data_IF_241797597679
#
_entry.id   IF_241797597679
#
_cell.length_a   1.000
_cell.length_b   1.000
_cell.length_c   1.000
_cell.angle_alpha   90.00
_cell.angle_beta   90.00
_cell.angle_gamma   90.00
#
_symmetry.space_group_name_H-M   'P 1'
#
loop_
_entity.id
_entity.type
_entity.pdbx_description
1 polymer ?
#
# COMPACT_ATOMS: atom_id res chain seq x y z
N UNK A 1 -30.96 31.49 -42.98
CA UNK A 1 -29.93 31.67 -42.07
C UNK A 1 -29.17 32.48 -42.70
N UNK A 2 -28.57 33.37 -42.87
CA UNK A 2 -26.99 33.84 -43.09
C UNK A 2 -25.85 33.32 -42.55
N UNK A 3 -25.10 32.93 -43.57
CA UNK A 3 -23.96 32.27 -43.28
C UNK A 3 -23.06 33.48 -41.91
N UNK A 4 -22.16 32.75 -41.41
CA UNK A 4 -21.47 33.25 -40.30
C UNK A 4 -20.19 33.62 -40.74
N UNK A 5 -19.85 33.17 -42.21
CA UNK A 5 -18.67 33.36 -43.06
C UNK A 5 -19.00 34.88 -44.21
N UNK A 6 -17.61 35.48 -43.94
CA UNK A 6 -18.01 37.41 -44.36
C UNK A 6 -17.94 36.87 -46.03
N UNK A 7 -18.85 36.92 -46.64
CA UNK A 7 -19.40 37.10 -48.32
C UNK A 7 -18.21 38.03 -48.69
N UNK A 8 -17.90 39.09 -48.41
CA UNK A 8 -16.65 39.44 -48.93
C UNK A 8 -15.68 39.09 -49.38
N UNK A 9 -14.92 37.97 -48.43
CA UNK A 9 -13.96 37.16 -48.40
C UNK A 9 -13.19 36.20 -49.59
N UNK A 10 -15.16 35.77 -49.88
CA UNK A 10 -15.29 35.01 -51.04
C UNK A 10 -15.13 35.78 -52.33
N UNK A 11 -15.66 36.98 -52.75
CA UNK A 11 -15.48 38.05 -53.46
C UNK A 11 -13.37 38.47 -53.94
N UNK A 12 -12.89 38.72 -52.90
CA UNK A 12 -11.55 38.96 -52.63
C UNK A 12 -10.82 37.61 -52.96
N UNK A 13 -11.32 36.52 -52.83
CA UNK A 13 -10.95 35.39 -53.62
C UNK A 13 -10.80 35.27 -54.95
N UNK A 14 -11.89 35.43 -55.79
CA UNK A 14 -12.57 35.22 -56.90
C UNK A 14 -11.71 36.23 -57.90
N UNK A 15 -11.60 37.61 -57.33
CA UNK A 15 -11.07 38.45 -57.88
C UNK A 15 -9.50 38.23 -58.01
N UNK A 16 -8.83 37.52 -56.80
CA UNK A 16 -7.51 37.25 -56.87
C UNK A 16 -7.52 36.09 -58.12
N UNK A 17 -8.00 35.19 -58.04
CA UNK A 17 -8.10 34.69 -59.63
C UNK A 17 -8.35 35.10 -61.08
N UNK A 18 -9.01 36.85 -60.74
CA UNK A 18 -9.27 37.22 -61.91
C UNK A 18 -10.51 37.45 -62.50
N UNK A 19 -11.37 36.99 -61.25
CA UNK A 19 -12.94 37.10 -61.91
C UNK A 19 -13.18 38.89 -61.24
N UNK A 20 -13.49 39.06 -62.16
CA UNK A 20 -14.14 40.36 -61.73
C UNK A 20 -15.69 40.61 -61.11
N UNK A 21 -16.46 39.71 -61.82
CA UNK A 21 -18.18 40.24 -61.20
C UNK A 21 -18.54 38.69 -60.98
N UNK A 22 -18.93 38.30 -59.80
CA UNK A 22 -19.83 37.21 -59.31
C UNK A 22 -21.37 37.59 -58.92
N UNK A 23 -22.15 36.82 -59.22
CA UNK A 23 -23.91 36.90 -59.12
C UNK A 23 -24.09 36.92 -57.30
N UNK A 24 -24.74 37.57 -56.44
CA UNK A 24 -25.09 37.53 -55.35
C UNK A 24 -25.37 36.29 -54.75
N UNK A 25 -26.33 36.03 -55.45
CA UNK A 25 -26.67 34.33 -55.04
C UNK A 25 -25.68 33.21 -54.59
N UNK A 26 -24.44 33.11 -55.71
CA UNK A 26 -23.97 32.40 -55.85
C UNK A 26 -22.67 32.52 -54.72
N UNK A 27 -22.15 33.86 -54.19
CA UNK A 27 -21.34 34.31 -53.07
C UNK A 27 -21.88 33.84 -52.10
N UNK A 28 -23.67 34.26 -51.74
CA UNK A 28 -24.05 33.37 -50.70
C UNK A 28 -24.21 31.99 -50.52
N UNK A 29 -24.09 31.70 -51.35
CA UNK A 29 -24.27 30.07 -51.49
C UNK A 29 -23.27 29.44 -51.24
N UNK A 30 -21.98 29.82 -51.47
CA UNK A 30 -21.09 29.52 -51.56
C UNK A 30 -20.26 30.08 -49.87
N UNK A 31 -20.64 30.86 -49.74
CA UNK A 31 -19.94 30.91 -48.03
C UNK A 31 -20.66 30.12 -47.41
N UNK A 32 -21.77 29.58 -47.44
CA UNK A 32 -22.92 28.47 -47.13
C UNK A 32 -21.66 27.68 -47.03
N UNK A 33 -21.82 27.06 -48.09
CA UNK A 33 -20.64 25.88 -48.28
C UNK A 33 -19.58 25.36 -47.25
N UNK A 34 -18.37 27.00 -47.52
CA UNK A 34 -17.28 26.64 -46.79
C UNK A 34 -17.50 26.69 -45.05
N UNK A 35 -18.67 27.13 -44.59
CA UNK A 35 -19.15 27.05 -43.26
C UNK A 35 -19.72 25.99 -42.89
N UNK A 36 -20.09 25.14 -43.40
CA UNK A 36 -20.35 23.89 -43.46
C UNK A 36 -19.09 23.21 -43.37
N UNK A 37 -18.04 23.24 -44.81
CA UNK A 37 -16.43 22.27 -44.51
C UNK A 37 -15.93 23.10 -43.45
N UNK A 38 -15.89 24.27 -42.76
CA UNK A 38 -14.70 24.23 -41.70
C UNK A 38 -15.68 23.57 -40.85
N UNK A 39 -17.26 24.02 -40.23
CA UNK A 39 -17.31 23.34 -39.41
C UNK A 39 -16.86 21.63 -39.16
N UNK A 40 -17.33 21.10 -40.40
CA UNK A 40 -17.11 19.38 -40.68
C UNK A 40 -15.42 19.13 -40.50
N UNK A 41 -14.28 19.89 -40.64
CA UNK A 41 -13.40 19.57 -40.27
C UNK A 41 -12.69 20.06 -39.03
N UNK A 42 -13.21 21.12 -38.16
CA UNK A 42 -13.31 21.21 -37.00
C UNK A 42 -14.31 20.39 -35.85
N UNK A 43 -15.09 19.39 -36.38
CA UNK A 43 -15.83 18.55 -35.56
C UNK A 43 -15.52 17.17 -35.75
N UNK A 44 -14.38 16.77 -37.04
CA UNK A 44 -13.61 15.50 -37.10
C UNK A 44 -12.15 15.88 -35.82
N UNK A 45 -11.90 17.37 -36.28
CA UNK A 45 -10.80 17.50 -35.22
C UNK A 45 -10.91 17.52 -34.08
N UNK A 46 -12.02 17.71 -33.05
CA UNK A 46 -12.59 17.75 -31.30
C UNK A 46 -12.32 16.54 -31.49
N UNK A 47 -12.94 15.24 -32.19
CA UNK A 47 -12.73 13.53 -32.37
C UNK A 47 -11.52 13.39 -31.70
N UNK A 48 -10.20 13.36 -32.58
CA UNK A 48 -9.06 13.68 -32.61
C UNK A 48 -8.29 14.51 -31.14
N UNK A 49 -8.85 15.24 -30.86
CA UNK A 49 -8.64 15.83 -29.43
C UNK A 49 -9.14 15.10 -28.54
N UNK A 50 -10.50 14.59 -28.07
CA UNK A 50 -10.99 14.28 -27.04
C UNK A 50 -10.21 12.62 -27.04
N UNK A 51 -10.17 11.55 -27.84
CA UNK A 51 -9.28 10.71 -28.35
C UNK A 51 -7.92 11.24 -27.69
N UNK A 52 -7.08 12.16 -27.99
CA UNK A 52 -5.93 12.15 -27.27
C UNK A 52 -5.87 12.53 -25.74
N UNK A 53 -6.91 12.56 -25.34
CA UNK A 53 -7.53 12.95 -23.75
C UNK A 53 -6.91 14.64 -23.03
N UNK A 54 -6.93 15.68 -24.41
CA UNK A 54 -6.80 16.60 -24.19
C UNK A 54 -7.90 17.75 -23.90
N UNK A 55 -8.37 19.05 -23.67
CA UNK A 55 -9.39 20.18 -23.59
C UNK A 55 -8.63 21.01 -24.63
N UNK A 56 -7.24 21.19 -25.42
CA UNK A 56 -7.09 22.05 -26.24
C UNK A 56 -7.18 22.03 -27.58
N UNK A 57 -7.67 22.10 -28.74
CA UNK A 57 -6.74 21.90 -29.52
C UNK A 57 -5.72 22.14 -30.28
N UNK A 58 -5.11 21.61 -30.79
CA UNK A 58 -3.84 22.09 -31.59
C UNK A 58 -3.81 21.48 -32.72
N UNK A 59 -2.65 22.24 -33.63
CA UNK A 59 -2.50 22.06 -34.66
C UNK A 59 -2.41 20.57 -35.48
N UNK A 60 -2.15 19.83 -35.28
CA UNK A 60 -1.71 18.54 -35.34
C UNK A 60 -3.57 17.80 -35.41
N UNK A 61 -4.19 18.23 -34.44
CA UNK A 61 -5.97 17.45 -34.69
C UNK A 61 -6.49 17.64 -35.76
N UNK A 62 -6.14 19.61 -36.43
CA UNK A 62 -6.40 19.45 -37.62
C UNK A 62 -5.67 19.20 -38.62
N UNK A 63 -4.41 18.78 -38.55
CA UNK A 63 -3.69 17.73 -39.93
C UNK A 63 -4.28 16.71 -39.80
N UNK A 64 -4.51 15.58 -38.76
CA UNK A 64 -5.14 14.77 -39.02
C UNK A 64 -6.60 14.59 -39.33
N UNK A 65 -7.29 15.81 -39.03
CA UNK A 65 -8.86 15.83 -39.68
C UNK A 65 -8.58 15.96 -41.16
N UNK A 66 -8.04 17.17 -41.74
CA UNK A 66 -7.99 17.10 -43.04
C UNK A 66 -7.16 15.80 -44.10
N UNK A 67 -6.62 14.92 -43.29
CA UNK A 67 -5.82 13.52 -43.78
C UNK A 67 -7.20 12.87 -44.22
N UNK A 68 -8.05 12.50 -42.75
CA UNK A 68 -9.18 12.69 -43.22
C UNK A 68 -10.54 12.50 -43.76
N UNK A 69 -10.75 13.46 -44.26
CA UNK A 69 -11.60 14.30 -45.17
C UNK A 69 -10.82 13.87 -46.43
N UNK A 70 -9.56 13.29 -46.61
CA UNK A 70 -9.00 13.39 -47.90
C UNK A 70 -8.51 14.85 -48.25
N UNK A 71 -8.54 15.55 -47.71
CA UNK A 71 -8.26 17.22 -47.77
C UNK A 71 -6.59 17.26 -48.36
N UNK A 72 -6.01 17.92 -48.78
CA UNK A 72 -4.27 18.09 -49.19
C UNK A 72 -3.71 18.92 -47.68
N UNK A 73 -2.66 18.49 -47.54
CA UNK A 73 -1.80 18.24 -45.75
C UNK A 73 -1.47 20.00 -46.12
N UNK A 74 -1.97 21.23 -45.22
CA UNK A 74 -1.80 22.51 -45.28
C UNK A 74 0.17 22.59 -43.94
N UNK A 75 1.17 22.72 -44.85
CA UNK A 75 2.30 23.03 -44.12
C UNK A 75 3.04 23.94 -43.55
N UNK A 76 3.43 24.38 -42.60
CA UNK A 76 3.98 25.52 -42.05
C UNK A 76 3.02 25.83 -40.61
N UNK A 77 2.50 25.40 -39.92
CA UNK A 77 1.95 25.56 -39.19
C UNK A 77 2.32 24.49 -38.03
N UNK A 78 2.46 25.19 -37.02
CA UNK A 78 3.38 24.97 -35.74
C UNK A 78 2.42 25.68 -34.61
N UNK A 79 2.45 25.05 -33.37
CA UNK A 79 1.90 24.92 -32.11
C UNK A 79 3.51 26.34 -31.18
N UNK A 80 4.42 25.98 -31.48
CA UNK A 80 5.24 26.63 -30.68
C UNK A 80 5.72 28.09 -30.84
N UNK A 81 4.84 28.55 -32.55
CA UNK A 81 5.21 29.74 -32.80
C UNK A 81 4.23 30.68 -33.34
N UNK A 82 3.28 31.50 -32.42
CA UNK A 82 1.91 32.30 -32.40
C UNK A 82 2.29 33.08 -33.43
N UNK A 83 0.86 32.64 -34.89
CA UNK A 83 0.97 33.55 -35.61
C UNK A 83 0.88 35.22 -35.00
N UNK A 84 1.46 36.41 -35.73
CA UNK A 84 1.37 37.42 -35.84
C UNK A 84 0.41 38.35 -36.92
N UNK A 85 -0.62 38.67 -36.40
CA UNK A 85 -1.14 39.71 -37.26
C UNK A 85 -1.03 41.11 -37.46
N UNK A 86 -0.78 41.37 -38.44
CA UNK A 86 -0.13 43.23 -38.78
C UNK A 86 -1.66 43.29 -39.54
N UNK A 87 -2.01 44.57 -39.06
CA UNK A 87 -3.16 45.84 -39.50
C UNK A 87 -2.50 46.53 -40.89
N UNK A 88 -2.91 46.71 -42.25
CA UNK A 88 -2.30 47.69 -43.03
C UNK A 88 -4.11 48.15 -43.41
N UNK A 89 -3.66 49.64 -43.77
CA UNK A 89 -5.28 50.45 -44.16
C UNK A 89 -4.80 50.54 -45.48
N UNK A 90 -5.50 49.91 -46.57
CA UNK A 90 -5.79 50.68 -48.38
C UNK A 90 -7.08 51.39 -48.15
N UNK A 91 -6.55 52.52 -48.30
CA UNK A 91 -7.64 53.71 -48.13
C UNK A 91 -9.04 53.27 -47.13
N UNK A 92 -9.95 54.27 -47.40
CA UNK A 92 -11.29 54.49 -46.87
C UNK A 92 -12.41 53.32 -46.67
N UNK A 93 -12.08 52.84 -45.73
CA UNK A 93 -13.08 51.80 -45.07
C UNK A 93 -13.17 50.12 -44.96
N UNK A 94 -11.99 49.32 -45.36
CA UNK A 94 -11.60 48.00 -44.68
C UNK A 94 -10.08 48.36 -44.41
N UNK A 95 -10.11 47.68 -43.05
CA UNK A 95 -8.91 47.10 -42.83
C UNK A 95 -8.56 45.16 -43.37
N UNK A 96 -7.35 45.67 -43.70
CA UNK A 96 -6.51 44.34 -44.23
C UNK A 96 -5.38 43.86 -43.49
N UNK A 97 -5.87 42.62 -43.02
CA UNK A 97 -5.04 41.73 -42.39
C UNK A 97 -4.15 41.10 -43.13
N UNK A 98 -2.55 41.01 -42.66
CA UNK A 98 -1.29 40.07 -43.51
C UNK A 98 -1.07 39.62 -42.10
N UNK A 99 -0.51 38.14 -42.91
CA UNK A 99 0.51 37.54 -41.50
C UNK A 99 1.83 38.34 -42.02
N UNK A 100 2.78 38.39 -41.04
CA UNK A 100 4.23 39.40 -40.60
C UNK A 100 4.94 38.21 -41.09
N UNK A 101 5.85 37.68 -41.90
CA UNK A 101 7.07 37.21 -42.01
C UNK A 101 8.00 37.87 -41.70
N UNK A 102 8.54 37.35 -40.70
CA UNK A 102 9.87 38.15 -40.83
C UNK A 102 11.22 37.21 -41.10
N UNK A 103 11.96 38.00 -42.26
CA UNK A 103 12.90 37.28 -42.55
C UNK A 103 14.29 37.03 -41.67
N UNK A 104 14.59 35.72 -41.65
CA UNK A 104 15.59 35.49 -40.63
C UNK A 104 17.17 35.23 -41.09
N UNK A 105 18.11 35.37 -40.95
CA UNK A 105 19.72 35.32 -41.18
C UNK A 105 19.77 33.82 -40.90
N UNK A 106 20.40 32.89 -42.08
CA UNK A 106 20.55 31.62 -41.90
C UNK A 106 22.10 31.62 -41.56
N UNK A 107 22.80 32.37 -41.11
CA UNK A 107 23.77 32.17 -40.31
C UNK A 107 23.43 32.17 -38.78
N UNK A 108 22.71 33.33 -38.64
CA UNK A 108 21.65 33.12 -36.92
C UNK A 108 21.27 31.66 -36.57
N UNK A 109 20.54 31.32 -37.80
CA UNK A 109 19.48 29.78 -37.57
C UNK A 109 20.76 28.94 -36.95
N UNK A 110 21.98 28.49 -37.75
CA UNK A 110 23.08 27.67 -37.54
C UNK A 110 23.57 27.60 -36.70
N UNK A 111 23.62 29.32 -36.03
CA UNK A 111 24.42 29.13 -34.89
C UNK A 111 23.43 29.15 -33.54
N UNK A 112 22.25 29.02 -33.73
CA UNK A 112 21.03 28.80 -32.60
C UNK A 112 21.20 27.66 -31.44
N UNK A 113 21.12 27.94 -30.33
CA UNK A 113 21.88 27.07 -29.65
C UNK A 113 20.50 25.77 -29.68
N UNK A 114 21.09 24.54 -29.05
CA UNK A 114 20.00 23.82 -29.60
C UNK A 114 18.92 23.91 -28.17
N UNK A 115 17.51 22.80 -28.30
CA UNK A 115 16.50 23.14 -27.64
C UNK A 115 16.86 22.17 -26.38
N UNK A 116 16.12 22.50 -25.02
CA UNK A 116 16.60 21.78 -24.06
C UNK A 116 15.56 20.85 -23.94
N UNK A 117 15.83 19.43 -23.74
CA UNK A 117 15.54 18.04 -23.68
C UNK A 117 14.65 18.07 -22.29
N UNK A 118 13.06 17.86 -22.51
CA UNK A 118 12.26 17.37 -20.97
C UNK A 118 13.05 16.18 -20.32
N UNK A 119 12.65 15.61 -18.88
CA UNK A 119 12.77 14.24 -19.02
C UNK A 119 11.97 13.63 -19.22
N UNK A 120 12.32 11.99 -18.96
CA UNK A 120 11.72 11.02 -19.55
C UNK A 120 10.74 11.13 -18.74
N UNK A 121 9.09 10.06 -19.46
CA UNK A 121 8.08 10.49 -18.55
C UNK A 121 8.57 8.81 -17.41
N UNK A 122 8.16 9.47 -16.27
CA UNK A 122 7.80 8.30 -14.81
C UNK A 122 6.50 9.08 -14.25
N UNK A 123 5.95 7.95 -13.47
CA UNK A 123 5.07 7.69 -12.85
C UNK A 123 5.80 8.03 -11.08
N UNK A 124 4.32 9.10 -10.49
CA UNK A 124 4.65 9.00 -8.87
C UNK A 124 3.21 8.63 -8.13
N UNK A 125 3.27 7.38 -7.49
CA UNK A 125 1.64 7.01 -7.11
C UNK A 125 1.89 7.48 -5.92
N UNK A 126 0.69 7.69 -5.28
CA UNK A 126 0.32 8.36 -3.72
C UNK A 126 -1.40 8.21 -3.65
N UNK A 127 -1.42 7.93 -2.21
CA UNK A 127 -2.66 7.62 -1.80
C UNK A 127 -3.69 9.28 -2.33
N UNK A 128 -5.08 8.82 -3.06
CA UNK A 128 -5.33 9.79 -3.08
C UNK A 128 -7.00 9.34 -2.30
N UNK A 129 -7.17 8.59 -1.91
CA UNK A 129 -8.32 8.25 -0.98
C UNK A 129 -8.03 6.83 0.09
N UNK A 130 -8.45 7.08 1.54
CA UNK A 130 -8.23 5.97 2.12
C UNK A 130 -9.60 5.55 2.87
N UNK A 131 -10.42 4.87 2.44
CA UNK A 131 -12.14 4.78 3.49
C UNK A 131 -13.03 5.81 2.80
N UNK A 132 -12.59 6.56 1.81
CA UNK A 132 -13.36 7.45 1.34
C UNK A 132 -12.96 8.99 1.36
N UNK A 133 -11.90 8.50 2.32
CA UNK A 133 -11.48 10.72 2.93
C UNK A 133 -10.05 10.36 2.26
N UNK A 134 -10.15 11.57 1.77
CA UNK A 134 -8.94 12.03 1.02
C UNK A 134 -7.77 12.22 2.16
N UNK A 135 -6.72 12.00 2.13
CA UNK A 135 -5.45 12.51 3.23
C UNK A 135 -5.18 13.59 2.71
N UNK A 136 -4.46 14.50 3.81
CA UNK A 136 -4.06 15.38 3.65
C UNK A 136 -2.55 15.28 3.66
N UNK A 137 -1.91 15.08 2.23
CA UNK A 137 -0.71 15.03 1.57
C UNK A 137 -0.71 15.89 0.49
N UNK A 138 0.80 16.44 0.36
CA UNK A 138 1.28 17.71 -0.09
C UNK A 138 0.72 17.41 -1.43
N UNK A 139 0.44 16.27 -1.99
CA UNK A 139 -0.17 16.05 -3.80
C UNK A 139 -1.54 16.03 -3.84
N UNK A 140 -2.15 16.01 -2.58
CA UNK A 140 -3.87 16.21 -2.69
C UNK A 140 -4.14 17.37 -2.54
N UNK A 141 -5.09 17.86 -3.51
CA UNK A 141 -5.62 19.42 -2.97
C UNK A 141 -6.08 19.46 -1.79
N UNK A 142 -6.10 20.91 -1.05
CA UNK A 142 -6.16 21.30 -0.36
C UNK A 142 -8.04 21.62 -0.10
N UNK A 143 -9.07 21.48 0.95
CA UNK A 143 -10.16 21.94 0.83
C UNK A 143 -10.25 23.90 0.32
N UNK A 144 -9.24 24.90 0.50
CA UNK A 144 -8.56 26.09 -0.06
C UNK A 144 -8.85 25.74 -1.60
N UNK A 145 -8.05 25.08 -2.31
CA UNK A 145 -7.58 24.77 -3.37
C UNK A 145 -8.64 24.58 -4.25
N UNK A 146 -9.79 23.62 -3.78
CA UNK A 146 -10.72 23.33 -4.40
C UNK A 146 -12.00 24.71 -4.95
N UNK A 147 -11.71 25.45 -4.30
CA UNK A 147 -12.94 26.76 -4.15
C UNK A 147 -12.28 27.81 -5.58
N UNK A 148 -10.96 27.83 -5.60
CA UNK A 148 -10.52 28.35 -7.16
C UNK A 148 -10.75 27.79 -8.33
N UNK A 149 -11.11 26.55 -8.39
CA UNK A 149 -11.35 25.58 -9.55
C UNK A 149 -13.10 25.29 -9.79
N UNK A 150 -13.82 26.29 -9.05
CA UNK A 150 -15.14 25.89 -9.59
C UNK A 150 -16.10 26.48 -10.77
N UNK A 151 -15.34 26.82 -11.81
CA UNK A 151 -16.12 26.80 -12.73
C UNK A 151 -17.20 25.38 -13.07
N UNK A 152 -16.66 24.54 -13.07
CA UNK A 152 -17.06 23.38 -13.61
C UNK A 152 -18.20 22.46 -12.44
N UNK A 153 -19.54 22.64 -12.64
CA UNK A 153 -20.17 22.27 -11.52
C UNK A 153 -19.70 20.43 -11.54
N UNK A 154 -19.58 20.21 -10.43
CA UNK A 154 -18.70 18.77 -9.99
C UNK A 154 -20.34 18.29 -9.65
N UNK A 155 -20.92 16.56 -10.23
CA UNK A 155 -22.08 16.91 -9.35
C UNK A 155 -22.48 16.17 -7.98
N UNK A 156 -23.64 16.28 -7.97
CA UNK A 156 -24.07 15.90 -6.46
C UNK A 156 -23.50 14.89 -5.59
N UNK A 157 -22.95 15.37 -4.59
CA UNK A 157 -22.11 14.28 -3.64
C UNK A 157 -20.30 14.88 -4.03
N UNK A 158 -19.83 15.44 -4.66
CA UNK A 158 -18.56 15.57 -5.18
C UNK A 158 -17.63 16.55 -4.07
N UNK A 159 -18.48 17.12 -3.35
CA UNK A 159 -17.94 18.02 -1.83
C UNK A 159 -18.40 18.11 -0.48
N UNK A 160 -16.96 17.43 -0.02
CA UNK A 160 -17.15 17.60 1.42
C UNK A 160 -17.58 18.76 2.40
N UNK A 161 -17.18 19.96 1.70
CA UNK A 161 -17.43 21.31 2.43
C UNK A 161 -18.66 21.78 2.55
N UNK A 162 -19.72 20.78 2.26
CA UNK A 162 -21.00 20.49 3.27
C UNK A 162 -20.90 20.68 4.87
N UNK A 163 -20.08 19.44 5.42
CA UNK A 163 -19.85 18.95 6.65
C UNK A 163 -18.82 20.33 6.75
N UNK A 164 -18.30 21.21 6.61
CA UNK A 164 -17.53 22.14 7.22
C UNK A 164 -17.94 23.50 7.62
N UNK A 165 -19.70 24.05 6.93
CA UNK A 165 -20.21 24.69 7.32
C UNK A 165 -20.81 24.49 8.94
N UNK A 166 -20.62 23.68 9.52
CA UNK A 166 -20.75 23.16 10.95
C UNK A 166 -20.03 23.74 11.65
N UNK A 167 -19.35 24.46 11.38
CA UNK A 167 -17.99 24.87 12.41
C UNK A 167 -17.39 24.34 13.53
N UNK A 168 -16.92 23.00 13.15
CA UNK A 168 -15.92 22.58 14.11
C UNK A 168 -14.38 22.14 13.76
N UNK A 169 -13.56 22.99 13.94
CA UNK A 169 -12.13 23.36 13.51
C UNK A 169 -11.54 22.52 14.54
N UNK A 170 -11.12 21.25 14.11
CA UNK A 170 -10.17 20.40 14.96
C UNK A 170 -10.25 19.30 14.10
N UNK A 171 -8.70 18.60 14.63
CA UNK A 171 -8.24 17.77 13.99
C UNK A 171 -9.23 16.23 13.93
N UNK A 172 -10.02 16.47 13.20
CA UNK A 172 -11.35 15.13 13.41
C UNK A 172 -10.71 13.96 13.25
N UNK A 173 -9.51 13.35 13.85
CA UNK A 173 -9.21 11.95 14.11
C UNK A 173 -11.25 11.65 14.35
N UNK A 174 -12.13 10.83 13.52
CA UNK A 174 -13.30 10.91 13.42
C UNK A 174 -13.56 9.71 14.83
N UNK A 175 -14.04 9.52 15.89
CA UNK A 175 -14.22 8.35 16.71
C UNK A 175 -15.66 7.96 16.60
N UNK A 176 -15.91 6.35 16.84
CA UNK A 176 -16.97 5.69 16.91
C UNK A 176 -18.49 6.46 17.04
N UNK A 177 -18.93 6.07 16.22
CA UNK A 177 -20.51 5.90 15.76
C UNK A 177 -21.05 7.34 15.73
N UNK A 178 -21.70 8.01 14.56
CA UNK A 178 -23.09 8.16 14.02
C UNK A 178 -23.46 6.80 12.97
N UNK A 179 -23.89 6.47 13.20
CA UNK A 179 -25.19 5.51 12.19
C UNK A 179 -24.11 5.25 10.50
N UNK A 180 -23.05 4.71 10.66
CA UNK A 180 -22.73 4.55 9.01
C UNK A 180 -23.56 2.75 9.18
N UNK A 181 -23.57 2.23 9.64
CA UNK A 181 -24.20 0.78 9.80
C UNK A 181 -25.94 0.27 9.71
N UNK A 182 -26.03 -0.15 8.80
CA UNK A 182 -27.24 -1.03 8.78
C UNK A 182 -28.30 -1.52 9.50
N UNK A 183 -29.33 -1.34 10.37
CA UNK A 183 -29.68 -2.35 11.45
C UNK A 183 -29.24 -4.28 10.96
N UNK A 184 -29.17 -4.27 9.80
CA UNK A 184 -28.52 -5.71 9.76
C UNK A 184 -27.51 -5.84 9.70
N UNK A 185 -26.30 -5.11 9.25
CA UNK A 185 -25.16 -5.21 9.72
C UNK A 185 -25.09 -4.97 11.38
N UNK A 186 -25.47 -4.60 11.90
CA UNK A 186 -25.68 -4.49 14.04
C UNK A 186 -25.86 -5.80 14.09
N UNK A 187 -26.93 -6.18 13.50
CA UNK A 187 -27.42 -7.56 13.58
C UNK A 187 -26.47 -8.91 13.44
N UNK A 188 -26.00 -8.65 12.45
CA UNK A 188 -24.79 -9.40 11.67
C UNK A 188 -23.54 -9.84 12.70
N UNK A 189 -23.11 -8.43 13.35
CA UNK A 189 -21.85 -8.12 14.11
C UNK A 189 -22.52 -8.89 15.87
N UNK A 190 -23.54 -8.50 16.22
CA UNK A 190 -24.37 -9.41 17.57
C UNK A 190 -23.95 -10.79 17.28
N UNK A 191 -24.47 -11.39 16.32
CA UNK A 191 -24.95 -12.90 16.13
C UNK A 191 -23.42 -13.46 15.97
N UNK A 192 -22.70 -12.70 15.29
CA UNK A 192 -20.99 -13.39 15.29
C UNK A 192 -20.25 -12.94 16.62
N UNK A 193 -20.53 -12.09 17.05
CA UNK A 193 -19.70 -11.56 18.40
C UNK A 193 -20.35 -12.79 19.31
N UNK A 194 -21.60 -12.96 19.45
CA UNK A 194 -22.62 -13.74 20.31
C UNK A 194 -22.07 -15.57 20.33
N UNK A 195 -22.07 -15.93 18.79
CA UNK A 195 -22.06 -17.00 18.49
C UNK A 195 -20.20 -17.91 18.61
N UNK A 196 -19.34 -16.90 18.50
CA UNK A 196 -18.05 -16.77 19.02
C UNK A 196 -17.31 -17.05 20.36
N UNK A 197 -18.70 -16.55 20.78
CA UNK A 197 -18.07 -16.59 22.51
C UNK A 197 -18.99 -17.72 23.04
N UNK A 198 -19.84 -18.06 22.55
CA UNK A 198 -20.95 -19.52 22.91
C UNK A 198 -19.82 -20.85 22.97
N UNK A 199 -19.73 -21.16 24.38
CA UNK A 199 -18.52 -22.35 24.41
C UNK A 199 -19.06 -23.78 24.43
N UNK A 200 -20.18 -23.71 24.08
CA UNK A 200 -21.27 -25.15 23.85
C UNK A 200 -21.56 -25.58 22.96
N UNK A 201 -21.57 -24.21 21.50
CA UNK A 201 -21.53 -24.81 20.17
C UNK A 201 -20.71 -24.68 19.57
N UNK A 202 -19.65 -25.55 19.28
CA UNK A 202 -18.72 -25.67 17.94
C UNK A 202 -19.30 -25.33 16.87
N UNK A 203 -19.94 -25.57 16.24
CA UNK A 203 -20.64 -25.50 14.82
C UNK A 203 -21.28 -24.02 14.65
N UNK A 204 -21.63 -23.20 15.45
CA UNK A 204 -22.19 -21.63 15.03
C UNK A 204 -20.37 -21.19 15.25
N UNK A 205 -19.89 -21.43 15.90
CA UNK A 205 -18.19 -20.62 15.90
C UNK A 205 -17.98 -21.45 14.89
N UNK A 206 -17.74 -22.20 14.15
CA UNK A 206 -17.24 -22.69 12.93
C UNK A 206 -17.97 -22.01 11.52
N UNK A 207 -19.10 -21.71 11.98
CA UNK A 207 -19.96 -20.89 11.05
C UNK A 207 -19.72 -19.59 10.88
N UNK A 208 -19.33 -19.51 12.40
CA UNK A 208 -19.12 -17.66 12.08
C UNK A 208 -18.09 -17.28 11.67
N UNK A 209 -17.01 -18.05 11.87
CA UNK A 209 -15.53 -18.14 11.25
C UNK A 209 -15.52 -18.15 9.70
N UNK A 210 -16.54 -19.40 9.16
CA UNK A 210 -16.86 -19.34 7.79
C UNK A 210 -17.25 -18.05 7.20
N UNK A 211 -18.36 -17.59 7.69
CA UNK A 211 -18.81 -16.45 6.90
C UNK A 211 -18.15 -15.35 7.34
N UNK A 212 -16.99 -15.04 8.15
CA UNK A 212 -15.95 -13.86 8.24
C UNK A 212 -14.94 -14.07 7.13
N UNK A 213 -14.58 -15.49 6.54
CA UNK A 213 -13.57 -15.35 5.64
C UNK A 213 -14.20 -15.60 4.46
N UNK A 214 -15.64 -15.49 4.05
CA UNK A 214 -15.80 -16.04 2.70
C UNK A 214 -16.45 -14.34 2.48
N UNK A 215 -17.23 -13.51 3.41
CA UNK A 215 -18.41 -12.81 3.17
C UNK A 215 -17.59 -11.12 2.51
N UNK A 216 -17.73 -10.87 1.66
CA UNK A 216 -17.44 -9.44 0.98
C UNK A 216 -18.22 -8.05 1.27
N UNK A 217 -18.78 -8.25 2.32
CA UNK A 217 -19.75 -6.70 2.48
C UNK A 217 -19.10 -6.49 4.20
N UNK A 218 -18.09 -6.81 4.42
CA UNK A 218 -17.89 -6.80 5.38
C UNK A 218 -17.06 -5.42 5.97
N UNK A 219 -16.56 -4.68 5.23
CA UNK A 219 -15.27 -3.89 5.24
C UNK A 219 -15.81 -2.31 6.27
N UNK A 220 -17.19 -2.40 6.28
CA UNK A 220 -17.71 -1.33 7.68
C UNK A 220 -17.73 -1.72 9.02
N UNK A 221 -17.81 -3.44 8.95
CA UNK A 221 -17.38 -3.55 10.05
C UNK A 221 -16.14 -3.95 10.64
N UNK A 222 -14.94 -4.14 9.62
CA UNK A 222 -13.73 -4.30 10.06
C UNK A 222 -13.41 -3.43 11.56
N UNK A 223 -13.55 -2.24 11.04
CA UNK A 223 -13.22 -1.41 12.31
C UNK A 223 -13.56 -2.02 13.84
N UNK A 224 -15.07 -2.30 13.93
CA UNK A 224 -15.95 -2.45 14.98
C UNK A 224 -14.97 -3.59 15.41
N UNK A 225 -14.97 -5.06 14.68
CA UNK A 225 -14.09 -6.08 14.73
C UNK A 225 -13.03 -6.31 15.81
N UNK A 226 -12.29 -5.49 15.13
CA UNK A 226 -10.48 -5.08 15.71
C UNK A 226 -10.87 -4.12 16.98
N UNK A 227 -11.95 -2.95 17.53
CA UNK A 227 -11.74 -2.59 18.60
C UNK A 227 -12.32 -3.90 19.70
N UNK A 228 -13.41 -4.33 18.95
CA UNK A 228 -14.06 -5.54 20.00
C UNK A 228 -12.72 -6.97 20.20
N UNK A 229 -12.22 -6.92 19.43
CA UNK A 229 -10.79 -7.68 20.16
C UNK A 229 -10.15 -7.21 20.79
N UNK A 230 -9.69 -6.26 20.72
CA UNK A 230 -8.81 -5.04 21.30
C UNK A 230 -9.32 -4.95 22.71
N UNK A 231 -10.61 -4.76 22.98
CA UNK A 231 -11.35 -4.67 24.53
C UNK A 231 -11.67 -5.94 24.75
N UNK A 232 -11.59 -6.97 24.22
CA UNK A 232 -11.81 -8.20 24.83
C UNK A 232 -10.31 -9.06 25.48
N UNK A 233 -9.82 -8.84 24.66
CA UNK A 233 -8.28 -9.08 25.02
C UNK A 233 -7.62 -8.33 26.10
N UNK A 234 -7.86 -7.39 26.16
CA UNK A 234 -7.42 -6.23 27.04
C UNK A 234 -8.11 -6.77 28.76
N UNK A 235 -9.55 -6.89 28.77
CA UNK A 235 -10.74 -7.18 29.63
C UNK A 235 -10.66 -8.65 30.13
N UNK A 236 -10.33 -9.54 29.21
CA UNK A 236 -10.44 -10.74 29.43
C UNK A 236 -8.71 -11.58 29.45
N UNK A 237 -8.01 -11.57 30.04
CA UNK A 237 -6.88 -12.14 29.93
C UNK A 237 -6.50 -13.03 30.68
N UNK A 238 -7.21 -13.46 31.67
CA UNK A 238 -7.18 -14.46 32.15
C UNK A 238 -8.24 -15.76 31.88
N UNK A 239 -8.93 -15.31 30.64
CA UNK A 239 -10.12 -16.31 29.40
C UNK A 239 -9.64 -16.67 28.60
N UNK A 240 -8.93 -18.04 28.48
CA UNK A 240 -7.99 -18.63 27.38
C UNK A 240 -8.80 -19.35 26.33
N UNK A 241 -10.10 -19.64 26.75
CA UNK A 241 -11.56 -19.43 25.91
C UNK A 241 -11.48 -18.77 25.18
N UNK A 242 -11.52 -17.04 25.42
CA UNK A 242 -12.47 -15.77 24.51
C UNK A 242 -10.41 -15.57 24.11
N UNK A 243 -9.71 -15.54 24.76
CA UNK A 243 -8.03 -15.38 24.08
C UNK A 243 -8.45 -15.94 22.40
N UNK A 244 -8.42 -17.21 22.68
CA UNK A 244 -8.35 -18.20 21.35
C UNK A 244 -9.20 -17.73 19.96
N UNK A 245 -10.64 -17.36 20.69
CA UNK A 245 -11.81 -17.50 20.12
C UNK A 245 -11.09 -15.57 19.22
N UNK A 246 -10.76 -14.97 20.05
CA UNK A 246 -10.66 -13.90 19.26
C UNK A 246 -9.08 -13.91 18.43
N UNK A 247 -8.11 -14.18 18.43
CA UNK A 247 -7.27 -14.63 17.64
C UNK A 247 -7.80 -15.55 16.27
N UNK A 248 -8.57 -16.39 17.15
CA UNK A 248 -9.30 -16.85 15.52
C UNK A 248 -10.32 -15.95 14.94
N UNK A 249 -10.75 -15.03 14.85
CA UNK A 249 -11.71 -14.09 14.36
C UNK A 249 -10.45 -12.78 13.82
N UNK A 250 -9.85 -12.87 14.15
CA UNK A 250 -8.73 -11.79 13.39
C UNK A 250 -8.12 -13.04 12.27
N UNK A 251 -7.90 -14.18 12.38
CA UNK A 251 -7.43 -14.82 11.46
C UNK A 251 -8.53 -15.13 10.58
N UNK A 252 -9.69 -15.49 10.52
CA UNK A 252 -10.84 -15.40 9.62
C UNK A 252 -10.74 -13.93 9.15
N UNK A 253 -10.42 -13.05 9.72
CA UNK A 253 -10.34 -11.79 9.01
C UNK A 253 -9.20 -11.86 7.45
N UNK A 254 -8.46 -11.79 8.40
CA UNK A 254 -7.02 -11.74 7.46
C UNK A 254 -6.92 -12.75 6.68
N UNK A 255 -7.74 -13.92 6.56
CA UNK A 255 -7.50 -14.63 5.28
C UNK A 255 -8.76 -14.53 4.30
N UNK A 256 -9.44 -13.57 4.88
CA UNK A 256 -10.58 -12.28 3.99
C UNK A 256 -10.00 -12.15 2.62
N UNK A 257 -9.67 -12.18 1.20
CA UNK A 257 -8.92 -11.64 0.38
C UNK A 257 -10.16 -10.41 -0.51
N UNK A 258 -11.12 -10.32 -0.05
CA UNK A 258 -12.17 -9.58 -0.22
C UNK A 258 -12.08 -8.15 0.13
N UNK A 259 -11.15 -8.03 1.35
CA UNK A 259 -11.54 -6.84 2.37
C UNK A 259 -9.49 -6.57 2.44
N UNK A 260 -10.03 -4.67 2.41
CA UNK A 260 -8.74 -3.89 2.57
C UNK A 260 -8.02 -3.71 3.74
N UNK A 261 -7.20 -4.79 4.12
CA UNK A 261 -7.32 -5.04 6.07
C UNK A 261 -5.92 -3.98 6.26
N UNK A 262 -4.95 -3.53 5.26
CA UNK A 262 -3.87 -2.97 5.46
C UNK A 262 -3.99 -1.68 6.28
N UNK A 263 -4.60 -0.86 6.21
CA UNK A 263 -4.58 0.71 7.12
C UNK A 263 -4.89 0.13 9.19
N UNK A 264 -5.34 -1.41 8.88
CA UNK A 264 -6.11 -1.81 10.28
C UNK A 264 -4.98 -2.70 10.56
N UNK A 265 -3.95 -3.19 10.08
CA UNK A 265 -3.07 -3.96 10.45
C UNK A 265 -2.13 -3.45 11.93
N UNK A 266 -2.06 -1.79 11.88
CA UNK A 266 -1.09 -1.20 13.20
C UNK A 266 -2.17 -1.97 14.41
N UNK A 267 -3.44 -1.94 14.10
CA UNK A 267 -3.82 -1.70 15.31
C UNK A 267 -4.43 -3.91 15.41
N UNK A 268 -4.45 -3.87 15.01
CA UNK A 268 -3.97 -6.04 15.00
C UNK A 268 -3.34 -6.60 16.14
N UNK A 269 -1.92 -5.50 15.82
CA UNK A 269 -0.64 -6.16 15.92
C UNK A 269 -0.66 -6.31 17.38
N UNK A 270 -0.90 -5.10 18.53
CA UNK A 270 -1.01 -4.91 20.04
C UNK A 270 -1.60 -6.04 20.65
N UNK A 271 -2.69 -5.92 20.18
CA UNK A 271 -3.87 -7.22 20.63
C UNK A 271 -3.12 -8.68 20.57
N UNK A 272 -2.50 -9.57 19.36
CA UNK A 272 -1.70 -10.64 19.03
C UNK A 272 -0.15 -10.18 19.71
N UNK A 273 0.62 -9.33 19.95
CA UNK A 273 1.36 -9.52 20.54
C UNK A 273 1.21 -9.58 21.91
N UNK A 274 0.18 -9.15 22.79
CA UNK A 274 -0.33 -9.57 24.08
C UNK A 274 -0.61 -10.61 24.38
N UNK A 275 -1.41 -10.84 23.96
CA UNK A 275 -1.32 -12.94 23.62
C UNK A 275 -0.03 -13.34 23.07
N UNK A 276 0.82 -13.18 22.78
CA UNK A 276 2.04 -13.59 22.74
C UNK A 276 2.87 -13.64 23.84
N UNK A 277 2.81 -12.44 24.44
CA UNK A 277 3.92 -12.02 24.82
C UNK A 277 3.51 -11.79 26.71
N UNK A 278 2.04 -12.02 26.92
CA UNK A 278 1.84 -11.86 28.02
C UNK A 278 2.35 -12.66 29.43
N UNK A 279 2.62 -12.03 30.76
CA UNK A 279 2.88 -12.40 31.78
C UNK A 279 2.26 -13.79 32.47
N UNK A 280 1.17 -13.03 32.45
CA UNK A 280 -0.17 -14.02 33.12
C UNK A 280 -1.08 -14.09 32.29
N UNK A 281 -1.10 -15.22 31.48
CA UNK A 281 -2.13 -15.57 30.35
C UNK A 281 -3.12 -16.85 31.36
N UNK A 282 -4.29 -17.12 30.94
CA UNK A 282 -4.86 -17.66 31.85
C UNK A 282 -4.83 -18.02 33.32
N UNK A 283 -5.77 -18.67 33.93
CA UNK A 283 -5.52 -18.66 35.06
C UNK A 283 -5.22 -20.11 35.67
N UNK A 284 -3.92 -20.02 36.78
CA UNK A 284 -3.33 -20.86 37.34
C UNK A 284 -3.95 -22.65 37.33
N UNK A 285 -5.63 -22.54 37.12
CA UNK A 285 -6.35 -24.04 37.02
C UNK A 285 -6.08 -24.52 35.72
N UNK A 286 -5.47 -23.81 34.32
CA UNK A 286 -5.79 -24.41 32.96
C UNK A 286 -4.37 -25.19 32.50
N UNK A 287 -4.74 -26.00 31.79
CA UNK A 287 -3.62 -26.77 31.34
C UNK A 287 -1.75 -26.09 30.79
N UNK A 288 -0.78 -26.08 31.14
CA UNK A 288 0.01 -25.71 30.97
C UNK A 288 0.04 -25.26 29.27
N UNK A 289 -0.62 -26.64 28.39
CA UNK A 289 -0.46 -26.88 27.23
C UNK A 289 -1.25 -25.84 26.59
N UNK A 290 -2.44 -25.99 26.58
CA UNK A 290 -3.69 -24.70 26.41
C UNK A 290 -2.63 -23.16 26.00
N UNK A 291 -2.17 -23.26 27.28
CA UNK A 291 -1.13 -21.62 27.12
C UNK A 291 -0.19 -21.60 25.83
N UNK A 292 0.87 -22.48 26.03
CA UNK A 292 1.45 -22.81 24.66
C UNK A 292 0.65 -23.02 23.47
N UNK A 293 -0.03 -23.59 22.99
CA UNK A 293 -0.85 -23.64 21.98
C UNK A 293 -1.28 -22.01 21.23
N UNK A 294 -1.60 -21.40 22.46
CA UNK A 294 -2.37 -19.64 21.73
C UNK A 294 -1.43 -19.11 21.52
N UNK A 295 -0.50 -19.04 22.13
CA UNK A 295 0.98 -18.45 22.29
C UNK A 295 1.00 -18.73 20.67
N UNK A 296 1.58 -20.03 20.14
CA UNK A 296 1.57 -20.64 18.84
C UNK A 296 0.99 -20.18 17.85
N UNK A 297 -0.71 -19.92 18.01
CA UNK A 297 -1.39 -19.44 16.85
C UNK A 297 -1.39 -17.59 16.99
N UNK A 298 -1.16 -16.98 17.93
CA UNK A 298 -0.86 -15.81 18.04
C UNK A 298 0.69 -15.83 17.13
N UNK A 299 1.82 -16.00 17.39
CA UNK A 299 2.94 -16.18 16.52
C UNK A 299 2.59 -16.71 15.46
N UNK A 300 1.89 -17.73 14.71
CA UNK A 300 1.78 -17.86 13.20
C UNK A 300 0.82 -16.92 12.92
N UNK A 301 -0.01 -15.95 13.45
CA UNK A 301 -0.83 -14.44 12.88
C UNK A 301 -0.01 -13.46 12.47
N UNK A 302 0.98 -13.26 13.40
CA UNK A 302 2.50 -12.49 13.25
C UNK A 302 3.06 -12.65 11.95
N UNK A 303 3.14 -13.74 11.70
CA UNK A 303 4.29 -14.48 10.90
C UNK A 303 3.97 -14.00 9.68
N UNK A 304 2.96 -14.72 9.54
CA UNK A 304 1.36 -14.26 8.28
C UNK A 304 1.10 -13.17 8.42
N UNK A 305 1.04 -12.00 8.91
CA UNK A 305 0.71 -10.26 8.57
C UNK A 305 2.11 -10.32 7.68
N UNK A 306 3.22 -10.54 8.82
CA UNK A 306 4.38 -10.02 7.99
C UNK A 306 4.94 -10.42 7.12
N UNK A 307 4.73 -12.27 6.69
CA UNK A 307 4.77 -12.36 5.25
C UNK A 307 4.07 -11.99 3.97
N UNK A 308 2.92 -11.53 4.66
CA UNK A 308 1.76 -11.19 3.46
C UNK A 308 1.62 -9.45 3.12
N UNK A 309 1.87 -8.41 4.24
CA UNK A 309 1.83 -7.30 4.52
C UNK A 309 3.15 -6.90 4.52
N UNK A 310 4.69 -7.35 4.67
CA UNK A 310 5.39 -6.72 4.95
C UNK A 310 6.11 -6.38 3.77
N UNK A 311 5.34 -6.14 2.40
CA UNK A 311 5.85 -5.75 1.20
C UNK A 311 5.35 -3.95 1.50
N UNK A 312 4.50 -3.77 1.53
CA UNK A 312 3.13 -2.78 1.53
C UNK A 312 3.99 -1.53 2.81
N UNK A 313 4.31 -2.48 3.96
CA UNK A 313 5.13 -1.95 5.08
C UNK A 313 6.80 -2.01 5.17
N UNK A 314 7.67 -1.35 4.80
CA UNK A 314 8.69 -1.88 5.08
C UNK A 314 9.13 -1.01 6.48
N UNK A 315 8.72 -0.11 7.06
CA UNK A 315 8.40 -0.55 8.89
C UNK A 315 7.93 -1.86 9.95
N UNK A 316 6.88 -2.54 9.47
CA UNK A 316 6.44 -3.35 9.86
C UNK A 316 7.39 -4.42 10.14
N UNK A 317 8.06 -5.06 9.75
CA UNK A 317 9.14 -6.47 10.14
C UNK A 317 10.36 -5.78 11.05
N UNK A 318 10.77 -4.83 10.48
CA UNK A 318 11.78 -4.20 11.61
C UNK A 318 11.12 -4.19 13.21
N UNK A 319 10.24 -3.75 13.32
CA UNK A 319 9.69 -3.21 14.18
C UNK A 319 8.73 -4.09 15.21
N UNK A 320 8.69 -5.50 14.37
CA UNK A 320 7.94 -6.34 14.81
C UNK A 320 9.48 -7.21 15.78
N UNK A 321 10.25 -7.39 15.06
CA UNK A 321 11.51 -8.13 15.59
C UNK A 321 12.18 -7.48 16.73
N UNK A 322 12.05 -6.30 16.47
CA UNK A 322 12.34 -5.20 17.61
C UNK A 322 11.44 -5.30 18.98
N UNK A 323 10.58 -5.84 18.99
CA UNK A 323 9.92 -6.00 20.12
C UNK A 323 9.45 -6.81 20.52
N UNK A 324 9.83 -8.41 19.28
CA UNK A 324 9.99 -9.74 20.17
C UNK A 324 11.34 -9.69 20.72
N UNK A 325 12.64 -9.18 19.96
CA UNK A 325 13.88 -9.39 20.46
C UNK A 325 14.17 -8.57 22.16
N UNK A 326 13.65 -7.39 21.98
CA UNK A 326 13.24 -6.59 23.50
C UNK A 326 12.43 -7.72 24.17
N UNK A 327 11.39 -8.42 23.92
CA UNK A 327 10.74 -9.39 24.94
C UNK A 327 11.73 -10.67 25.36
N UNK A 328 12.89 -11.22 24.42
CA UNK A 328 13.34 -12.42 24.29
C UNK A 328 14.80 -12.25 25.81
N UNK A 329 15.26 -10.69 25.58
CA UNK A 329 16.26 -9.76 26.03
C UNK A 329 15.84 -9.59 27.50
N UNK A 330 14.82 -9.62 27.91
CA UNK A 330 14.47 -8.95 29.24
C UNK A 330 13.98 -9.99 30.02
N UNK A 331 15.21 -10.11 30.91
CA UNK A 331 15.02 -11.35 32.07
C UNK A 331 14.02 -11.29 32.88
N UNK A 332 13.36 -9.56 33.53
CA UNK A 332 11.98 -9.97 33.95
C UNK A 332 11.01 -10.41 33.39
N UNK A 333 11.11 -11.03 32.41
CA UNK A 333 10.10 -12.06 32.09
C UNK A 333 9.67 -12.78 32.20
N UNK A 334 8.42 -13.77 32.85
CA UNK A 334 8.69 -15.23 32.28
C UNK A 334 8.94 -16.13 31.33
N UNK A 335 9.52 -17.57 31.48
CA UNK A 335 9.86 -18.10 30.56
C UNK A 335 8.34 -18.96 29.57
N UNK A 336 7.42 -18.62 29.73
CA UNK A 336 6.24 -18.81 28.69
C UNK A 336 6.33 -17.67 27.99
N UNK A 337 6.67 -16.29 28.27
CA UNK A 337 6.51 -15.16 27.23
C UNK A 337 8.02 -15.01 26.28
N UNK A 338 9.38 -16.02 26.55
CA UNK A 338 10.74 -16.05 26.25
C UNK A 338 9.75 -16.92 24.86
N UNK A 339 9.42 -17.80 25.11
CA UNK A 339 8.90 -18.99 24.06
C UNK A 339 8.18 -18.78 23.55
N UNK A 340 7.09 -17.82 23.99
CA UNK A 340 6.63 -17.00 22.62
C UNK A 340 7.19 -16.15 21.63
N UNK A 341 7.93 -15.07 22.17
CA UNK A 341 8.19 -14.14 21.27
C UNK A 341 10.28 -14.89 20.11
N UNK A 342 10.31 -16.22 20.76
CA UNK A 342 11.62 -16.86 20.24
C UNK A 342 10.84 -17.68 19.39
N UNK A 343 9.60 -17.98 19.41
CA UNK A 343 8.80 -18.73 18.11
C UNK A 343 8.35 -18.33 17.08
N UNK A 344 7.96 -16.94 17.35
CA UNK A 344 7.48 -16.17 16.41
C UNK A 344 8.91 -15.55 15.54
N UNK A 345 9.82 -15.26 16.27
CA UNK A 345 10.79 -14.59 16.07
C UNK A 345 11.60 -15.57 15.05
N UNK A 346 11.73 -16.64 15.00
CA UNK A 346 12.69 -17.62 14.53
C UNK A 346 12.41 -17.47 13.04
N UNK A 347 10.41 -17.87 12.88
CA UNK A 347 9.59 -18.37 11.48
C UNK A 347 9.62 -16.66 10.79
N UNK A 348 9.55 -15.35 11.74
CA UNK A 348 9.57 -14.57 11.09
C UNK A 348 10.95 -13.89 10.15
N UNK A 349 12.30 -13.58 10.66
CA UNK A 349 13.13 -13.49 9.93
C UNK A 349 14.10 -14.71 9.37
N UNK A 350 13.78 -15.48 9.15
CA UNK A 350 14.42 -17.05 8.46
C UNK A 350 15.82 -17.29 9.00
N UNK A 351 16.70 -17.94 8.44
CA UNK A 351 17.57 -18.65 8.68
C UNK A 351 18.90 -17.19 9.08
N UNK A 352 19.24 -16.99 8.07
CA UNK A 352 20.16 -15.28 8.69
C UNK A 352 19.81 -14.55 9.81
N UNK A 353 18.34 -14.13 9.65
CA UNK A 353 18.06 -13.93 11.23
C UNK A 353 18.07 -13.93 12.49
N UNK A 354 17.96 -15.90 12.71
CA UNK A 354 18.32 -16.13 13.55
C UNK A 354 19.72 -16.60 14.26
N UNK A 355 20.83 -16.66 12.97
CA UNK A 355 21.90 -16.47 12.94
C UNK A 355 22.57 -14.98 13.52
N UNK A 356 21.85 -13.88 13.31
CA UNK A 356 22.34 -12.72 13.96
C UNK A 356 21.90 -11.99 14.76
N UNK A 357 20.07 -12.99 14.94
CA UNK A 357 19.48 -12.20 16.29
C UNK A 357 19.76 -13.07 17.84
N UNK A 358 19.70 -14.12 17.36
CA UNK A 358 19.23 -15.82 18.38
C UNK A 358 20.52 -15.96 18.65
N UNK A 359 21.47 -16.09 17.62
CA UNK A 359 22.80 -17.24 18.14
C UNK A 359 23.60 -16.63 19.40
N UNK A 360 24.16 -14.85 18.72
CA UNK A 360 25.17 -14.31 19.49
C UNK A 360 24.80 -14.05 21.18
N UNK A 361 23.36 -14.16 21.10
CA UNK A 361 22.45 -13.51 22.84
C UNK A 361 22.14 -14.91 23.95
N UNK A 362 22.65 -16.54 22.74
CA UNK A 362 22.04 -17.22 23.35
C UNK A 362 23.40 -17.44 24.81
N UNK A 363 24.62 -17.21 24.99
CA UNK A 363 25.47 -17.49 25.80
C UNK A 363 25.08 -16.42 27.18
N UNK A 364 24.55 -15.50 26.59
CA UNK A 364 23.80 -14.30 27.90
C UNK A 364 22.44 -15.28 28.45
N UNK A 365 21.75 -15.92 27.63
CA UNK A 365 20.44 -16.66 27.95
C UNK A 365 20.44 -17.53 28.70
N UNK A 366 21.87 -18.40 28.68
CA UNK A 366 22.23 -19.75 29.17
C UNK A 366 21.72 -19.70 30.82
N UNK A 367 22.17 -18.06 31.64
CA UNK A 367 22.37 -17.99 32.67
C UNK A 367 20.49 -18.38 33.61
N UNK A 368 20.02 -18.01 32.53
CA UNK A 368 18.32 -17.88 32.78
C UNK A 368 17.71 -19.21 32.84
N UNK A 369 18.52 -19.80 31.69
CA UNK A 369 18.02 -21.42 30.97
C UNK A 369 18.28 -22.35 32.66
N UNK A 370 19.74 -21.91 33.06
CA UNK A 370 19.92 -22.48 33.99
C UNK A 370 19.39 -22.49 35.49
N UNK A 371 18.91 -21.30 36.05
CA UNK A 371 18.15 -20.86 36.76
C UNK A 371 16.64 -21.58 36.62
N UNK A 372 16.04 -21.63 35.52
CA UNK A 372 14.66 -22.21 35.08
C UNK A 372 15.04 -23.74 35.35
N UNK A 373 16.26 -24.56 34.93
CA UNK A 373 15.99 -25.87 34.82
C UNK A 373 16.54 -26.46 36.11
N UNK A 374 16.98 -25.55 37.21
CA UNK A 374 17.05 -25.71 38.69
C UNK A 374 16.43 -25.65 39.50
N UNK A 375 15.08 -25.21 39.10
CA UNK A 375 13.96 -25.01 39.59
C UNK A 375 12.56 -25.69 39.20
N UNK A 376 12.41 -26.48 39.90
CA UNK A 376 11.43 -27.88 40.05
C UNK A 376 9.64 -27.17 39.30
N UNK A 377 9.46 -26.14 39.42
CA UNK A 377 8.44 -25.92 38.70
C UNK A 377 8.63 -25.01 37.64
N UNK A 378 9.67 -24.45 37.38
CA UNK A 378 10.37 -24.00 35.78
C UNK A 378 10.51 -24.39 35.05
N UNK A 379 10.96 -26.16 35.59
CA UNK A 379 11.73 -26.97 34.77
C UNK A 379 10.90 -26.96 33.45
N UNK A 380 9.76 -27.14 33.34
CA UNK A 380 9.10 -28.01 32.20
C UNK A 380 8.71 -26.88 31.41
N UNK A 381 8.91 -25.36 31.70
CA UNK A 381 8.80 -24.59 30.72
C UNK A 381 10.29 -24.43 30.27
N UNK A 382 11.30 -24.47 30.68
CA UNK A 382 12.62 -24.39 30.45
C UNK A 382 12.77 -25.53 29.46
N UNK A 383 12.04 -26.63 29.82
CA UNK A 383 12.58 -27.82 28.27
C UNK A 383 11.84 -27.20 27.22
N UNK A 384 10.39 -26.38 27.34
CA UNK A 384 9.52 -26.10 25.96
C UNK A 384 10.22 -25.26 25.33
N UNK A 385 11.11 -23.86 25.92
CA UNK A 385 11.96 -23.18 25.39
C UNK A 385 13.41 -23.71 25.28
N UNK A 386 14.02 -24.71 25.49
CA UNK A 386 15.08 -25.50 25.10
C UNK A 386 14.47 -25.99 23.58
N UNK A 387 13.47 -26.93 23.24
CA UNK A 387 12.68 -27.08 22.48
C UNK A 387 12.66 -26.27 21.24
N UNK A 388 12.50 -25.65 21.69
CA UNK A 388 11.84 -24.26 20.52
C UNK A 388 13.38 -23.46 20.00
N UNK A 389 14.55 -23.61 21.20
CA UNK A 389 15.97 -22.48 20.79
C UNK A 389 16.55 -23.78 19.89
N UNK A 390 16.32 -25.40 20.02
CA UNK A 390 17.13 -26.30 19.11
C UNK A 390 15.90 -25.95 17.71
N UNK A 391 14.82 -26.20 17.92
CA UNK A 391 13.92 -25.86 15.98
C UNK A 391 14.48 -24.68 15.44
N UNK A 392 14.99 -23.47 16.41
CA UNK A 392 15.34 -22.31 15.77
C UNK A 392 16.65 -22.28 14.78
N UNK A 393 17.60 -23.77 15.99
CA UNK A 393 18.88 -23.79 15.41
C UNK A 393 18.67 -24.88 13.90
N UNK A 394 18.22 -24.83 14.14
CA UNK A 394 17.79 -25.88 12.68
C UNK A 394 17.47 -25.12 11.79
N UNK A 395 16.36 -24.52 11.66
CA UNK A 395 16.43 -23.52 10.53
C UNK A 395 17.38 -22.78 10.41
N UNK A 396 17.93 -22.01 11.83
CA UNK A 396 19.57 -21.65 10.93
C UNK A 396 20.56 -22.09 10.38
N UNK A 397 20.34 -23.53 10.27
CA UNK A 397 21.01 -24.63 9.83
C UNK A 397 20.32 -25.08 7.86
N UNK A 398 19.71 -24.83 7.88
CA UNK A 398 18.78 -25.23 6.73
C UNK A 398 19.96 -24.47 5.15
N UNK A 399 20.20 -23.90 5.56
CA UNK A 399 20.97 -22.66 4.49
C UNK A 399 22.42 -23.01 4.65
N UNK A 400 23.01 -23.77 5.00
CA UNK A 400 24.50 -24.09 5.03
C UNK A 400 24.71 -25.80 4.08
N UNK A 401 25.03 -25.24 3.05
CA UNK A 401 26.04 -26.17 2.05
C UNK A 401 27.09 -27.07 2.76
N UNK A 402 26.79 -28.15 2.71
CA UNK A 402 28.05 -29.11 2.86
C UNK A 402 29.38 -28.58 2.72
N UNK A 403 30.16 -27.78 3.03
CA UNK A 403 31.71 -28.25 3.36
C UNK A 403 32.32 -29.35 3.73
N UNK A 404 33.20 -30.16 3.22
CA UNK A 404 33.89 -30.85 3.90
C UNK A 404 34.84 -30.57 4.20
N UNK A 405 35.24 -30.20 5.53
CA UNK A 405 36.50 -30.14 6.60
C UNK A 405 36.01 -30.00 7.94
N UNK A 406 37.61 -31.57 8.02
CA UNK A 406 37.71 -31.70 9.32
C UNK A 406 36.92 -31.87 10.41
N UNK A 407 37.11 -33.73 11.26
CA UNK A 407 35.97 -34.12 12.37
C UNK A 407 36.74 -33.54 13.14
N UNK A 408 36.45 -32.34 14.26
CA UNK A 408 37.53 -32.33 15.22
C UNK A 408 37.10 -33.03 16.17
N UNK A 409 37.66 -34.11 17.52
CA UNK A 409 37.47 -34.72 18.68
C UNK A 409 36.25 -33.98 19.29
N UNK A 410 35.39 -34.69 19.06
CA UNK A 410 34.00 -34.66 20.06
C UNK A 410 34.24 -33.78 21.41
N UNK A 411 35.19 -34.01 22.25
CA UNK A 411 35.64 -33.16 24.10
C UNK A 411 35.98 -31.86 23.40
N UNK A 412 36.73 -31.68 22.41
CA UNK A 412 36.78 -30.07 21.65
C UNK A 412 35.89 -29.29 20.74
N UNK A 413 35.26 -29.88 20.27
CA UNK A 413 33.72 -29.61 19.97
C UNK A 413 32.75 -29.75 20.94
N UNK A 414 32.57 -30.07 21.88
CA UNK A 414 31.45 -29.73 23.75
C UNK A 414 32.11 -28.35 24.16
N UNK A 415 33.28 -28.54 24.15
CA UNK A 415 34.50 -27.68 25.11
C UNK A 415 33.67 -25.72 24.04
N UNK A 416 34.46 -25.50 22.89
CA UNK A 416 33.97 -24.62 22.05
C UNK A 416 32.94 -24.39 22.06
N UNK A 417 31.67 -25.23 21.78
CA UNK A 417 30.04 -25.43 21.48
C UNK A 417 29.27 -24.28 23.00
N UNK A 418 30.08 -24.86 24.03
CA UNK A 418 29.74 -24.81 25.68
C UNK A 418 30.21 -23.00 25.80
N UNK A 419 31.27 -22.96 25.24
CA UNK A 419 31.69 -21.54 25.00
C UNK A 419 31.06 -20.27 24.35
N UNK A 420 30.54 -21.02 22.91
CA UNK A 420 29.55 -19.99 22.15
C UNK A 420 28.22 -19.69 22.51
N UNK A 421 27.59 -20.86 22.99
CA UNK A 421 26.16 -21.26 23.39
C UNK A 421 26.02 -21.42 24.87
N UNK A 422 26.45 -21.42 25.65
CA UNK A 422 26.34 -22.07 27.19
C UNK A 422 26.16 -23.34 27.08
N UNK A 423 26.14 -23.94 28.38
CA UNK A 423 25.94 -24.87 29.08
C UNK A 423 25.04 -25.58 28.87
N UNK A 424 23.83 -25.83 28.64
CA UNK A 424 22.10 -25.74 28.88
C UNK A 424 22.56 -26.73 27.19
N UNK A 425 22.39 -25.61 26.39
CA UNK A 425 22.47 -25.94 25.26
C UNK A 425 23.77 -26.40 24.34
N UNK A 426 24.91 -26.13 24.94
CA UNK A 426 26.31 -26.78 24.34
C UNK A 426 25.96 -28.11 24.51
N UNK A 427 25.43 -28.75 25.73
CA UNK A 427 24.88 -30.31 25.98
C UNK A 427 23.93 -30.74 25.25
N UNK A 428 22.52 -30.03 24.96
CA UNK A 428 21.84 -30.70 24.15
C UNK A 428 21.83 -30.38 22.75
N UNK A 429 23.08 -29.33 22.16
CA UNK A 429 23.56 -29.56 20.56
C UNK A 429 24.70 -30.69 20.36
N UNK A 430 24.89 -31.34 21.04
CA UNK A 430 26.00 -32.29 21.14
C UNK A 430 25.27 -33.70 21.11
N UNK A 431 24.44 -33.74 22.40
CA UNK A 431 23.37 -35.23 22.51
C UNK A 431 22.95 -35.29 20.89
N UNK A 432 22.12 -34.24 20.24
CA UNK A 432 21.15 -33.88 19.41
C UNK A 432 22.14 -34.94 18.27
N UNK A 433 23.26 -34.90 18.01
CA UNK A 433 24.60 -35.78 16.80
C UNK A 433 24.18 -34.42 15.50
N UNK A 434 23.88 -33.83 15.14
CA UNK A 434 23.64 -33.14 14.22
C UNK A 434 24.64 -32.32 13.86
N UNK A 435 25.78 -32.35 13.12
CA UNK A 435 26.86 -32.07 12.58
C UNK A 435 26.63 -30.55 11.68
N UNK A 436 25.20 -30.49 11.28
CA UNK A 436 24.93 -29.21 10.49
C UNK A 436 25.27 -28.08 11.59
N UNK A 437 23.97 -28.55 12.74
CA UNK A 437 23.97 -27.75 14.35
C UNK A 437 25.06 -27.12 14.42
N UNK A 438 26.02 -27.83 14.73
CA UNK A 438 27.43 -27.99 15.66
C UNK A 438 28.31 -26.57 14.52
N UNK A 439 28.17 -26.82 13.04
CA UNK A 439 28.89 -26.15 12.33
C UNK A 439 28.33 -24.39 12.02
N UNK A 440 27.16 -24.72 12.15
CA UNK A 440 26.48 -23.67 11.93
C UNK A 440 26.48 -22.40 13.42
N UNK A 441 26.87 -22.62 14.70
CA UNK A 441 26.75 -22.17 15.99
C UNK A 441 28.47 -21.89 15.83
N UNK A 442 28.84 -22.83 15.14
CA UNK A 442 30.78 -22.39 15.33
C UNK A 442 31.08 -21.45 13.79
N UNK A 443 30.23 -21.15 13.01
CA UNK A 443 30.67 -20.25 11.75
C UNK A 443 29.76 -18.76 11.83
N UNK A 444 29.15 -18.75 13.09
CA UNK A 444 28.59 -17.71 12.65
C UNK A 444 29.64 -16.81 13.65
N UNK A 445 30.48 -16.12 12.46
CA UNK A 445 31.22 -15.39 13.43
C UNK A 445 30.41 -13.74 14.01
N UNK A 446 30.71 -13.95 15.20
CA UNK A 446 30.63 -12.83 16.38
C UNK A 446 31.49 -12.19 16.28
N UNK A 447 31.28 -10.91 14.74
CA UNK A 447 31.70 -9.79 14.82
C UNK A 447 30.40 -8.82 15.31
N UNK A 448 30.28 -8.03 16.34
CA UNK A 448 29.74 -7.20 16.61
C UNK A 448 30.60 -6.52 17.73
#
# INVERSE_FOLDING_TARGET
MSSLWNPDNVRDVAESVGISQMNKEVVDDLARDIDFRVSQVIEEALKFMRHARRTTLHTDDITQALRVLDVEPLFGYDTTRPMRFGEASIGPGQPLYYIEDEEVDFEKLINAPLPKVPRDVSFTAHWLAVDGVQPSIPQNPSTHDSRNTDLLPKGPGANPSLSALAGNDSVAIKPLVKHVLSSELQLYFERITTAVLDETNEEYRNAAYNSLHTDPGLHQLVPYFVHFVNEKVTHSIKELFVLRQMLCLLEAILRNQSLFIEPYIASFIPSIITCLTGKHLGNSSDSPSAVYSLRELAASLIVSISQRHGKSSHTLKPRLARTLLKTFLDPTKPLPSHYGALFALQRMVGPAGVRTLIIPNLRLYDAILREGMADDVKRADAEQVISVLMAALMVGASDVVEGANGVASEPELRTRLVDKVGEVMGTKVVDSGNMKLVKVVLHTNIDI
#
